data_IF_911293277055
#
_entry.id   IF_911293277055
#
_cell.length_a   1.000
_cell.length_b   1.000
_cell.length_c   1.000
_cell.angle_alpha   90.00
_cell.angle_beta   90.00
_cell.angle_gamma   90.00
#
_symmetry.space_group_name_H-M   'P 1'
#
loop_
_entity.id
_entity.type
_entity.pdbx_description
1 polymer ?
#
# COMPACT_ATOMS: atom_id res chain seq x y z
N UNK A 1 -20.09 2.25 19.81
CA UNK A 1 -19.04 1.73 18.31
C UNK A 1 -18.92 2.74 17.85
N UNK A 2 -18.28 4.05 17.13
CA UNK A 2 -18.20 4.90 16.54
C UNK A 2 -18.42 4.74 15.09
N UNK A 3 -19.41 5.20 14.55
CA UNK A 3 -19.39 4.69 12.91
C UNK A 3 -17.93 5.41 12.00
N UNK A 4 -16.97 4.10 11.44
CA UNK A 4 -16.00 4.86 10.56
C UNK A 4 -16.56 6.01 9.87
N UNK A 5 -16.29 7.38 9.69
CA UNK A 5 -16.69 8.21 8.35
C UNK A 5 -15.19 8.35 8.09
N UNK A 6 -15.64 8.29 6.67
CA UNK A 6 -14.48 8.66 5.78
C UNK A 6 -14.05 10.12 5.77
N UNK A 7 -12.61 11.02 5.71
CA UNK A 7 -12.36 12.03 5.65
C UNK A 7 -12.52 12.56 4.86
N UNK A 8 -13.50 13.81 4.94
CA UNK A 8 -14.07 14.57 4.00
C UNK A 8 -12.96 14.88 3.14
N UNK A 9 -12.87 14.62 1.73
CA UNK A 9 -11.78 14.82 1.03
C UNK A 9 -11.79 16.39 0.23
N UNK A 10 -11.01 17.61 1.25
CA UNK A 10 -11.23 18.77 1.66
C UNK A 10 -10.05 18.86 0.15
N UNK A 11 -10.89 19.70 -0.95
CA UNK A 11 -9.88 20.74 -1.49
C UNK A 11 -9.12 20.88 -1.46
N UNK A 12 -8.20 20.74 -1.52
CA UNK A 12 -6.42 20.71 -1.61
C UNK A 12 -6.06 21.57 -2.72
N UNK A 13 -5.31 22.46 -2.84
CA UNK A 13 -4.97 24.18 -4.60
C UNK A 13 -4.53 23.05 -4.71
N UNK A 14 -3.59 21.19 -4.59
CA UNK A 14 -3.06 20.68 -5.11
C UNK A 14 -3.60 19.97 -6.23
N UNK A 15 -5.17 19.94 -6.59
CA UNK A 15 -5.64 19.37 -7.41
C UNK A 15 -6.25 18.02 -7.46
N UNK A 16 -6.45 16.87 -8.00
CA UNK A 16 -7.27 15.58 -7.74
C UNK A 16 -6.72 15.08 -6.84
N UNK A 17 -7.35 14.60 -5.89
CA UNK A 17 -6.71 13.43 -4.75
C UNK A 17 -6.23 12.14 -5.42
N UNK A 18 -7.26 11.68 -6.84
CA UNK A 18 -7.32 10.36 -7.26
C UNK A 18 -5.45 10.94 -8.35
N UNK A 19 -5.10 11.36 -8.79
CA UNK A 19 -3.76 11.94 -9.57
C UNK A 19 -2.89 11.80 -8.91
N UNK A 20 -2.91 12.44 -7.79
CA UNK A 20 -1.79 13.10 -6.87
C UNK A 20 -1.44 11.24 -6.05
N UNK A 21 -2.61 10.39 -6.05
CA UNK A 21 -2.44 8.97 -5.52
C UNK A 21 -1.47 7.83 -6.47
N UNK A 22 -2.20 8.10 -8.36
CA UNK A 22 -1.87 7.74 -8.78
C UNK A 22 0.01 7.92 -9.09
N UNK A 23 0.15 9.62 -9.12
CA UNK A 23 1.67 9.84 -9.22
C UNK A 23 2.62 8.79 -8.72
N UNK A 24 2.19 9.15 -6.80
CA UNK A 24 2.78 8.90 -5.93
C UNK A 24 2.69 7.34 -5.77
N UNK A 25 1.84 6.45 -6.67
CA UNK A 25 2.34 5.29 -6.41
C UNK A 25 2.94 4.69 -8.28
N UNK A 26 3.13 5.36 -9.09
CA UNK A 26 3.65 5.54 -10.19
C UNK A 26 5.69 5.78 -9.77
N UNK A 27 5.61 7.21 -9.30
CA UNK A 27 6.57 6.80 -8.44
C UNK A 27 7.21 6.22 -7.72
N UNK A 28 6.08 5.23 -6.13
CA UNK A 28 7.14 4.14 -5.59
C UNK A 28 7.51 3.38 -6.55
N UNK A 29 6.60 2.61 -7.54
CA UNK A 29 6.52 1.92 -8.34
C UNK A 29 7.68 2.37 -9.41
N UNK A 30 8.07 2.88 -9.63
CA UNK A 30 9.62 2.82 -10.39
C UNK A 30 10.90 3.11 -9.82
N UNK A 31 10.61 3.94 -8.25
CA UNK A 31 11.65 3.88 -7.59
C UNK A 31 12.30 2.12 -7.00
N UNK A 32 11.26 1.55 -6.49
CA UNK A 32 11.13 0.14 -6.06
C UNK A 32 12.05 -0.69 -7.94
N UNK A 33 11.29 -0.42 -8.76
CA UNK A 33 12.16 -1.33 -9.90
C UNK A 33 13.46 -0.48 -10.44
N UNK A 34 13.86 0.52 -10.41
CA UNK A 34 14.95 1.17 -10.32
C UNK A 34 16.18 0.76 -9.54
N UNK A 35 15.48 0.21 -8.37
CA UNK A 35 16.46 -0.34 -6.87
C UNK A 35 16.96 -1.62 -7.09
N UNK A 36 15.82 -2.45 -7.38
CA UNK A 36 15.88 -4.06 -8.19
C UNK A 36 16.67 -3.54 -9.09
N UNK A 37 16.83 -2.35 -10.18
CA UNK A 37 17.32 -3.20 -11.30
C UNK A 37 19.33 -2.46 -10.91
N UNK A 38 19.21 -2.38 -10.13
CA UNK A 38 20.54 -1.67 -9.65
C UNK A 38 21.83 -2.95 -9.56
N UNK A 39 22.86 -2.73 -10.93
CA UNK A 39 23.93 -3.53 -10.74
C UNK A 39 25.19 -2.77 -9.81
N UNK A 40 26.61 -3.89 -10.02
CA UNK A 40 27.98 -2.60 -9.65
C UNK A 40 28.25 -1.83 -10.72
N UNK A 41 27.65 -2.07 -11.95
CA UNK A 41 28.28 -0.99 -12.87
C UNK A 41 26.79 0.29 -12.91
N UNK A 42 26.22 0.20 -11.84
CA UNK A 42 24.68 0.85 -12.24
C UNK A 42 24.74 1.53 -10.62
N UNK A 43 25.53 2.10 -9.69
CA UNK A 43 25.52 2.29 -8.74
C UNK A 43 24.38 3.68 -8.24
N UNK A 44 24.32 4.22 -9.63
CA UNK A 44 23.86 5.51 -9.68
C UNK A 44 21.98 4.80 -9.42
N UNK A 45 21.35 4.12 -10.00
CA UNK A 45 20.18 3.50 -9.66
C UNK A 45 19.78 3.57 -7.95
N UNK A 46 20.69 3.25 -7.22
CA UNK A 46 20.80 2.78 -5.72
C UNK A 46 20.68 4.40 -5.09
N UNK A 47 20.74 5.74 -5.83
CA UNK A 47 20.22 6.54 -5.48
C UNK A 47 19.35 7.27 -5.86
N UNK A 48 18.90 6.90 -7.12
CA UNK A 48 18.08 7.32 -7.69
C UNK A 48 16.59 6.36 -7.42
N UNK A 49 16.44 5.58 -6.90
CA UNK A 49 15.40 4.24 -6.29
C UNK A 49 14.91 4.76 -5.30
N UNK A 50 15.94 5.20 -4.17
CA UNK A 50 15.34 5.43 -2.71
C UNK A 50 14.48 7.10 -2.77
N UNK A 51 15.14 8.22 -3.85
CA UNK A 51 15.06 9.52 -4.09
C UNK A 51 13.75 9.41 -4.80
N UNK A 52 12.91 8.47 -5.72
CA UNK A 52 12.21 8.36 -6.73
C UNK A 52 10.73 7.74 -5.26
N UNK A 53 11.56 6.84 -4.34
CA UNK A 53 10.64 6.08 -3.49
C UNK A 53 10.07 7.10 -2.36
N UNK A 54 11.01 8.02 -2.01
CA UNK A 54 10.38 9.20 -0.83
C UNK A 54 9.58 9.74 -1.53
N UNK A 55 9.86 10.67 -2.56
CA UNK A 55 9.24 11.46 -3.83
C UNK A 55 7.56 10.65 -3.86
N UNK A 56 7.36 9.93 -4.19
CA UNK A 56 6.52 8.78 -4.17
C UNK A 56 5.04 8.90 -2.92
N UNK A 57 5.74 9.19 -1.74
CA UNK A 57 5.53 8.77 -0.51
C UNK A 57 4.88 10.19 0.30
N UNK A 58 5.88 11.27 -0.37
CA UNK A 58 5.77 12.58 -0.18
C UNK A 58 4.49 13.21 -0.91
N UNK A 59 4.24 12.84 -2.38
CA UNK A 59 3.03 13.16 -3.21
C UNK A 59 1.99 12.75 -2.42
N UNK A 60 1.86 11.93 -1.92
CA UNK A 60 0.54 11.34 -1.95
C UNK A 60 -0.53 11.37 -0.80
N UNK A 61 -1.58 11.62 -0.99
CA UNK A 61 -2.27 12.83 -0.12
C UNK A 61 -3.19 11.95 1.29
N UNK A 62 -2.37 12.62 2.55
CA UNK A 62 -2.61 12.19 3.96
C UNK A 62 -1.71 12.92 4.80
N UNK A 63 -2.47 12.94 5.81
CA UNK A 63 -1.71 13.48 7.79
C UNK A 63 -0.05 13.09 7.14
N UNK A 64 0.70 14.51 7.40
CA UNK A 64 2.22 14.35 7.64
C UNK A 64 2.40 13.33 8.33
N UNK A 65 2.38 12.94 9.45
CA UNK A 65 2.82 12.33 10.52
C UNK A 65 2.78 10.90 10.02
N UNK A 66 1.75 10.26 9.34
CA UNK A 66 1.52 9.23 8.84
C UNK A 66 2.58 9.04 8.04
N UNK A 67 2.82 9.53 6.75
CA UNK A 67 4.30 9.66 5.77
C UNK A 67 5.48 9.29 6.14
N UNK A 68 5.76 10.37 6.86
CA UNK A 68 7.01 10.49 8.23
C UNK A 68 6.92 8.65 8.66
N UNK A 69 5.96 7.79 9.17
CA UNK A 69 5.99 7.37 9.84
C UNK A 69 6.47 5.46 9.09
N UNK A 70 5.61 5.69 7.93
CA UNK A 70 5.77 4.68 7.07
C UNK A 70 7.01 4.54 5.62
N UNK A 71 7.63 6.18 5.71
CA UNK A 71 8.22 6.00 4.98
C UNK A 71 9.90 5.36 5.20
N UNK A 72 10.32 5.67 6.58
CA UNK A 72 11.42 4.59 7.03
C UNK A 72 11.40 3.37 6.60
N UNK A 73 9.99 2.57 7.08
CA UNK A 73 9.99 1.09 7.31
C UNK A 73 9.95 0.53 5.39
N UNK A 74 8.71 1.60 4.77
CA UNK A 74 8.82 1.03 3.53
C UNK A 74 10.07 1.09 2.33
N UNK A 75 11.01 2.16 2.77
CA UNK A 75 12.42 2.55 2.46
C UNK A 75 13.25 1.74 2.66
N UNK A 76 13.40 0.67 4.00
CA UNK A 76 13.90 -0.19 4.32
C UNK A 76 13.60 -1.85 3.67
N UNK A 77 12.18 -1.67 3.62
CA UNK A 77 11.48 -2.89 2.70
C UNK A 77 12.17 -2.34 1.21
N UNK A 78 11.92 -1.63 0.25
CA UNK A 78 12.71 -1.37 -1.15
C UNK A 78 13.81 -1.60 -1.06
N UNK A 79 14.90 -1.16 -0.07
CA UNK A 79 16.38 -1.87 0.11
C UNK A 79 16.37 -3.22 0.09
N UNK A 80 15.90 -3.99 0.95
CA UNK A 80 15.66 -5.40 1.45
C UNK A 80 15.43 -6.04 -0.14
N UNK A 81 14.67 -5.85 -0.73
CA UNK A 81 14.27 -6.44 -1.82
C UNK A 81 15.93 -6.61 -2.69
N UNK A 82 16.24 -5.77 -3.08
CA UNK A 82 17.74 -6.38 -3.21
C UNK A 82 18.79 -7.60 -2.89
N UNK A 83 18.02 -8.01 -1.35
CA UNK A 83 18.82 -9.09 -0.93
C UNK A 83 18.09 -10.51 -1.68
N UNK A 84 17.29 -10.39 -2.34
CA UNK A 84 16.40 -11.23 -3.33
C UNK A 84 14.92 -11.75 -2.39
N UNK A 85 14.71 -13.24 -3.23
CA UNK A 85 13.32 -13.95 -2.66
C UNK A 85 13.21 -13.98 -1.47
N UNK A 86 14.47 -14.26 -0.60
CA UNK A 86 14.21 -14.11 0.85
C UNK A 86 13.46 -13.20 1.36
N UNK A 87 13.98 -12.06 0.83
CA UNK A 87 12.86 -10.99 1.50
C UNK A 87 11.49 -10.45 1.15
N UNK A 88 11.20 -11.35 -0.10
CA UNK A 88 9.76 -10.96 -0.30
C UNK A 88 8.57 -10.81 0.78
N UNK A 89 9.32 -10.98 2.28
CA UNK A 89 8.07 -10.15 2.91
C UNK A 89 7.67 -8.67 3.11
N UNK A 90 9.06 -7.83 2.23
CA UNK A 90 8.92 -6.61 2.37
C UNK A 90 7.55 -6.15 1.55
N UNK A 91 7.44 -6.81 0.61
CA UNK A 91 6.21 -5.83 -0.22
C UNK A 91 4.91 -6.15 0.83
N UNK A 92 4.45 -7.08 1.72
CA UNK A 92 3.84 -7.15 2.54
C UNK A 92 3.81 -5.72 3.69
N UNK A 93 4.96 -5.23 3.99
CA UNK A 93 5.40 -3.96 4.40
C UNK A 93 4.93 -2.87 3.98
N UNK A 94 5.11 -3.40 2.23
CA UNK A 94 4.94 -1.78 1.46
C UNK A 94 2.84 -1.87 1.58
N UNK A 95 2.80 -2.78 1.67
CA UNK A 95 1.31 -2.56 1.34
C UNK A 95 0.54 -2.28 2.50
N UNK A 96 1.09 -3.10 3.78
CA UNK A 96 0.74 -2.23 5.42
C UNK A 96 1.18 -1.02 4.99
N UNK A 97 2.21 0.11 4.61
CA UNK A 97 2.45 1.35 5.00
C UNK A 97 1.75 2.08 3.56
N UNK A 98 1.24 1.20 2.80
CA UNK A 98 0.02 2.19 1.83
C UNK A 98 -1.47 2.21 2.54
N UNK A 99 -1.77 0.97 3.05
CA UNK A 99 -3.37 1.09 3.86
C UNK A 99 -3.24 1.70 5.21
N UNK A 100 -2.02 2.13 5.76
CA UNK A 100 -1.65 3.36 6.91
C UNK A 100 -1.98 4.92 6.43
N UNK A 101 -1.70 4.92 5.28
CA UNK A 101 -1.41 6.17 4.22
C UNK A 101 -2.85 6.76 3.61
N UNK A 102 -3.43 5.65 3.85
CA UNK A 102 -5.15 5.58 3.08
C UNK A 102 -6.28 5.80 4.20
N UNK A 103 -5.75 5.65 4.97
CA UNK A 103 -6.93 6.02 6.04
C UNK A 103 -8.09 4.24 6.21
N UNK A 104 -7.33 3.47 5.86
CA UNK A 104 -8.20 2.48 5.22
C UNK A 104 -8.61 1.53 6.90
N UNK A 105 -9.50 1.10 7.16
CA UNK A 105 -10.39 0.21 7.87
C UNK A 105 -10.02 -0.74 8.73
N UNK A 106 -9.56 -1.05 9.88
CA UNK A 106 -8.99 -2.61 10.51
C UNK A 106 -8.96 -3.67 9.81
N UNK A 107 -9.89 -4.41 9.47
CA UNK A 107 -10.58 -5.57 8.41
C UNK A 107 -9.64 -5.68 6.88
N UNK A 108 -9.61 -4.20 6.39
CA UNK A 108 -8.90 -4.30 5.18
C UNK A 108 -7.76 -4.65 5.35
N UNK A 109 -6.68 -4.96 7.03
CA UNK A 109 -5.29 -5.26 7.03
C UNK A 109 -5.04 -6.77 6.98
N UNK A 110 -6.61 -7.53 6.56
CA UNK A 110 -6.39 -9.33 6.54
C UNK A 110 -5.87 -9.13 5.08
N UNK A 111 -6.31 -8.57 4.40
CA UNK A 111 -5.36 -8.76 3.08
C UNK A 111 -3.92 -9.00 2.86
N UNK A 112 -3.28 -8.68 3.89
CA UNK A 112 -1.74 -8.43 4.05
C UNK A 112 -1.35 -10.03 4.53
N UNK A 113 -2.56 -10.99 4.98
CA UNK A 113 -2.20 -12.52 5.21
C UNK A 113 -1.20 -13.13 2.95
N UNK A 114 -2.30 -12.34 2.29
CA UNK A 114 -1.73 -12.74 1.02
C UNK A 114 -0.31 -12.40 0.45
N UNK A 115 0.27 -11.31 0.66
CA UNK A 115 1.51 -11.15 0.35
C UNK A 115 2.44 -11.92 1.30
N UNK A 116 1.86 -12.19 2.95
CA UNK A 116 2.84 -12.62 3.64
C UNK A 116 3.54 -14.41 2.93
N UNK A 117 1.90 -14.74 2.77
CA UNK A 117 1.36 -16.38 2.40
C UNK A 117 2.50 -16.61 1.12
N UNK A 118 2.38 -15.70 0.25
CA UNK A 118 3.03 -15.54 -1.54
C UNK A 118 4.20 -15.58 -0.97
N UNK A 119 4.93 -15.19 -0.13
CA UNK A 119 6.62 -14.50 0.03
C UNK A 119 7.02 -16.19 0.68
N UNK A 120 6.24 -16.82 1.36
CA UNK A 120 6.29 -18.44 1.98
C UNK A 120 6.62 -19.20 0.65
N UNK A 121 5.88 -18.86 -0.61
CA UNK A 121 5.54 -19.71 -1.50
C UNK A 121 6.78 -19.49 -2.26
N UNK A 122 7.48 -18.44 -2.69
CA UNK A 122 8.50 -17.72 -3.61
C UNK A 122 9.90 -18.54 -2.74
N UNK A 123 9.93 -17.97 -1.69
CA UNK A 123 10.85 -18.77 -0.34
C UNK A 123 11.16 -19.86 -0.85
N UNK A 124 10.05 -20.78 -0.49
CA UNK A 124 10.27 -22.02 -1.40
C UNK A 124 9.92 -22.84 -2.88
N UNK A 125 10.14 -22.10 -3.64
CA UNK A 125 10.11 -22.63 -5.11
C UNK A 125 11.06 -21.91 -5.92
N UNK A 126 11.51 -20.97 -5.66
CA UNK A 126 12.54 -19.77 -6.19
C UNK A 126 13.86 -19.72 -5.38
N UNK A 127 15.17 -20.71 -5.66
CA UNK A 127 16.44 -21.07 -5.15
C UNK A 127 17.57 -20.30 -5.81
N UNK A 128 17.17 -19.50 -7.07
CA UNK A 128 18.06 -18.96 -8.27
C UNK A 128 18.37 -17.86 -8.27
N UNK A 129 19.25 -17.31 -8.49
CA UNK A 129 19.30 -15.20 -8.96
C UNK A 129 18.77 -15.15 -9.74
N UNK A 130 19.24 -15.92 -10.90
CA UNK A 130 18.35 -15.65 -12.06
C UNK A 130 16.57 -15.18 -12.27
N UNK A 131 16.04 -16.14 -11.09
CA UNK A 131 15.22 -15.89 -11.14
C UNK A 131 14.12 -14.92 -9.90
N UNK A 132 15.07 -13.76 -9.37
CA UNK A 132 14.59 -13.23 -8.68
C UNK A 132 13.30 -12.22 -9.41
N UNK A 133 13.76 -11.62 -10.39
CA UNK A 133 12.62 -11.16 -11.23
C UNK A 133 11.22 -11.54 -11.23
N UNK A 134 11.14 -12.88 -11.17
CA UNK A 134 9.69 -13.69 -11.03
C UNK A 134 9.18 -13.29 -9.54
N UNK A 135 9.93 -13.26 -8.61
CA UNK A 135 9.41 -13.30 -7.25
C UNK A 135 9.22 -11.78 -7.42
N UNK A 136 9.81 -10.41 -8.13
CA UNK A 136 9.74 -9.48 -7.79
C UNK A 136 8.00 -9.36 -8.62
N UNK A 137 7.91 -9.42 -9.71
CA UNK A 137 6.50 -9.66 -10.90
C UNK A 137 5.73 -10.29 -9.89
N UNK A 138 5.37 -11.25 -9.37
CA UNK A 138 4.91 -12.34 -8.35
C UNK A 138 4.51 -11.08 -7.13
N UNK A 139 5.60 -10.70 -6.52
CA UNK A 139 5.08 -10.02 -5.23
C UNK A 139 4.42 -8.68 -5.81
N UNK A 140 4.55 -7.98 -6.76
CA UNK A 140 3.93 -7.09 -7.13
C UNK A 140 2.27 -7.49 -7.70
N UNK A 141 2.43 -8.41 -8.39
CA UNK A 141 1.00 -8.80 -8.59
C UNK A 141 -0.10 -9.11 -7.46
N UNK A 142 0.54 -9.71 -6.96
CA UNK A 142 -0.06 -9.74 -5.18
C UNK A 142 -0.34 -8.65 -4.86
N UNK A 143 0.56 -7.75 -4.69
CA UNK A 143 0.42 -6.26 -3.78
C UNK A 143 -0.90 -5.82 -4.55
N UNK A 144 -0.43 -5.68 -5.88
CA UNK A 144 -1.83 -5.08 -6.76
C UNK A 144 -3.47 -5.90 -6.28
N UNK A 145 -3.30 -6.99 -6.56
CA UNK A 145 -4.71 -7.83 -5.90
C UNK A 145 -5.01 -7.90 -4.70
N UNK A 146 -4.12 -7.90 -3.88
CA UNK A 146 -4.55 -7.29 -2.45
C UNK A 146 -4.79 -5.69 -2.05
N UNK A 147 -4.26 -4.97 -2.67
CA UNK A 147 -4.59 -3.67 -2.85
C UNK A 147 -6.19 -3.67 -3.30
N UNK A 148 -6.55 -3.93 -4.09
CA UNK A 148 -7.75 -3.80 -5.03
C UNK A 148 -9.16 -4.50 -4.25
N UNK A 149 -8.69 -6.04 -3.77
CA UNK A 149 -9.39 -6.35 -2.73
C UNK A 149 -9.67 -5.37 -1.36
N UNK A 150 -8.62 -5.20 -0.82
CA UNK A 150 -9.04 -4.63 0.12
C UNK A 150 -10.00 -2.91 0.00
N UNK A 151 -9.51 -2.24 -1.28
CA UNK A 151 -10.77 -1.52 -2.02
C UNK A 151 -12.28 -2.34 -1.62
N UNK A 152 -12.30 -3.33 -2.53
CA UNK A 152 -13.67 -3.82 -2.20
C UNK A 152 -13.72 -4.62 -0.83
N UNK A 153 -13.07 -4.79 0.12
CA UNK A 153 -13.73 -4.81 1.10
C UNK A 153 -14.21 -3.56 2.04
N UNK A 154 -13.51 -2.60 1.88
CA UNK A 154 -13.81 -1.07 2.42
C UNK A 154 -15.21 -0.49 1.64
N UNK A 155 -15.30 -1.23 0.22
CA UNK A 155 -16.58 -0.72 -0.05
C UNK A 155 -17.60 -1.09 0.21
N UNK A 156 -17.53 -2.19 0.42
CA UNK A 156 -18.96 -3.55 1.16
C UNK A 156 -18.90 -2.50 2.68
N UNK A 157 -17.89 -2.27 3.30
CA UNK A 157 -18.07 -1.89 4.69
C UNK A 157 -18.84 -0.82 5.20
N UNK A 158 -18.49 0.33 3.80
CA UNK A 158 -19.11 1.84 3.93
C UNK A 158 -20.88 2.03 3.42
N UNK A 159 -21.28 0.41 2.44
CA UNK A 159 -22.53 0.45 2.17
C UNK A 159 -23.14 -0.02 3.66
N UNK A 160 -22.54 -1.11 3.83
CA UNK A 160 -23.21 -1.80 5.01
C UNK A 160 -23.41 -0.87 6.75
N UNK A 161 -22.45 0.19 6.54
CA UNK A 161 -22.26 1.10 7.54
C UNK A 161 -23.58 2.67 7.10
N UNK A 162 -23.86 2.63 6.39
CA UNK A 162 -24.98 3.83 5.47
C UNK A 162 -26.34 3.04 5.45
N UNK A 163 -26.59 2.04 5.52
CA UNK A 163 -28.03 0.99 5.16
C UNK A 163 -28.08 1.03 6.90
N UNK A 164 -27.47 0.55 7.94
CA UNK A 164 -27.79 0.87 9.61
C UNK A 164 -28.04 2.19 10.33
N UNK A 165 -27.36 3.20 9.56
CA UNK A 165 -27.56 4.74 10.12
C UNK A 165 -28.80 5.22 9.04
N UNK A 166 -29.11 5.00 8.06
CA UNK A 166 -31.23 5.03 7.48
C UNK A 166 -32.00 4.46 8.28
N UNK A 167 -31.31 2.80 8.40
CA UNK A 167 -32.58 2.18 9.83
C UNK A 167 -32.47 2.93 10.82
N UNK A 168 -31.55 2.98 11.53
CA UNK A 168 -31.74 3.88 12.74
C UNK A 168 -32.37 5.48 12.48
N UNK A 169 -32.61 5.64 11.92
CA UNK A 169 -33.16 7.25 11.08
C UNK A 169 -34.31 7.03 11.36
N UNK A 170 -35.19 6.18 10.66
CA UNK A 170 -36.05 5.74 10.39
C UNK A 170 -36.59 5.07 11.83
N UNK A 171 -36.17 4.44 12.61
CA UNK A 171 -36.99 3.99 13.95
C UNK A 171 -37.62 5.31 14.24
N UNK A 172 -38.96 6.27 14.28
CA UNK A 172 -39.83 6.96 15.01
C UNK A 172 -38.88 6.80 16.03
N UNK A 173 -38.58 7.99 17.06
CA UNK A 173 -38.75 8.15 18.86
C UNK A 173 -40.13 8.31 19.06
N UNK A 174 -40.28 6.70 19.86
CA UNK A 174 -41.47 6.29 20.26
C UNK A 174 -41.34 7.45 21.62
N UNK A 175 -42.12 8.32 21.27
CA UNK A 175 -42.44 9.44 21.83
C UNK A 175 -43.05 8.96 23.50
N UNK A 176 -42.60 8.49 25.08
CA UNK A 176 -43.21 8.81 25.83
C UNK A 176 -43.32 9.97 26.48
#
# INVERSE_FOLDING_TARGET
MTPWIAPAARPTAWGNARARSLVGLVLIMLGVAATVFTSTYSMFFLLIGPSLHLLGWLVMPGALWRRLVVLLPCLLAGLTLLGGPDFAGAFAVLLAGWLLVRHRPLPSYLVLVLPIGVSFLIKAFLHGYAQNWVGDLVGTATVIASAWLAWWIAGRLDVKAGQVAEITRQIPSRSE
#
